data_IF_326270951283
#
_entry.id   IF_326270951283
#
_cell.length_a   1.000
_cell.length_b   1.000
_cell.length_c   1.000
_cell.angle_alpha   90.00
_cell.angle_beta   90.00
_cell.angle_gamma   90.00
#
_symmetry.space_group_name_H-M   'P 1'
#
loop_
_entity.id
_entity.type
_entity.pdbx_description
1 polymer ?
#
# COMPACT_ATOMS: atom_id res chain seq x y z
N UNK A 1 3.89 14.19 -2.41
CA UNK A 1 3.97 14.32 -1.53
C UNK A 1 2.89 15.14 -0.51
N UNK A 2 2.68 14.73 0.74
CA UNK A 2 1.52 15.69 1.28
C UNK A 2 2.53 16.88 2.18
N UNK A 3 2.47 17.73 1.53
CA UNK A 3 3.06 19.19 2.44
C UNK A 3 1.26 19.61 2.51
N UNK A 4 0.65 19.65 3.89
CA UNK A 4 -0.62 20.50 3.69
C UNK A 4 -0.33 21.78 4.50
N UNK A 5 -1.12 22.97 4.24
CA UNK A 5 -0.93 24.07 4.52
C UNK A 5 -2.34 23.64 5.51
N UNK A 6 -1.97 23.74 6.69
CA UNK A 6 -3.28 24.32 7.67
C UNK A 6 -3.59 26.15 7.71
N UNK A 7 -4.45 26.05 6.96
CA UNK A 7 -4.81 27.49 6.41
C UNK A 7 -5.96 27.33 7.82
N UNK A 8 -5.53 28.20 9.02
CA UNK A 8 -6.89 29.19 9.63
C UNK A 8 -7.70 27.68 10.41
N UNK A 9 -8.65 26.94 9.45
CA UNK A 9 -9.64 26.15 9.86
C UNK A 9 -8.91 25.06 10.76
N UNK A 10 -7.92 24.82 10.80
CA UNK A 10 -7.21 23.12 12.07
C UNK A 10 -7.24 23.85 13.28
N UNK A 11 -7.61 23.15 14.43
CA UNK A 11 -7.28 23.42 15.64
C UNK A 11 -6.14 23.42 16.48
N UNK A 12 -5.34 23.26 15.64
CA UNK A 12 -4.02 23.28 15.87
C UNK A 12 -2.99 23.98 14.95
N UNK A 13 -3.03 25.53 15.25
CA UNK A 13 -2.39 26.39 14.17
C UNK A 13 -0.58 25.77 14.25
N UNK A 14 -0.17 25.77 13.36
CA UNK A 14 1.67 25.66 12.71
C UNK A 14 1.46 26.71 13.32
N UNK A 15 3.05 27.16 13.64
CA UNK A 15 3.75 28.39 14.24
C UNK A 15 4.29 29.13 12.95
N UNK A 16 4.28 29.96 12.38
CA UNK A 16 4.55 30.91 11.46
C UNK A 16 5.64 30.51 11.18
N UNK A 17 6.96 29.57 11.78
CA UNK A 17 8.16 29.07 10.76
C UNK A 17 7.93 28.21 10.61
N UNK A 18 7.04 27.10 10.69
CA UNK A 18 6.25 26.04 10.34
C UNK A 18 5.74 26.30 8.93
N UNK A 19 4.95 27.26 8.70
CA UNK A 19 4.28 27.64 7.98
C UNK A 19 5.32 28.04 6.79
N UNK A 20 6.10 29.15 7.36
CA UNK A 20 7.18 29.70 6.23
C UNK A 20 7.91 28.35 5.44
N UNK A 21 8.56 27.19 6.61
CA UNK A 21 9.24 26.19 6.10
C UNK A 21 8.50 25.54 4.79
N UNK A 22 7.07 25.29 5.09
CA UNK A 22 6.17 24.55 4.30
C UNK A 22 5.91 25.34 2.98
N UNK A 23 5.63 26.62 2.93
CA UNK A 23 5.95 27.29 1.97
C UNK A 23 7.10 27.24 1.08
N UNK A 24 8.60 27.53 1.26
CA UNK A 24 9.43 27.25 1.17
C UNK A 24 9.53 26.26 0.38
N UNK A 25 8.97 24.78 1.02
CA UNK A 25 8.91 23.07 0.67
C UNK A 25 8.74 23.62 -0.72
N UNK A 26 6.95 23.45 -1.04
CA UNK A 26 5.91 23.84 -1.94
C UNK A 26 7.15 25.06 -2.61
N UNK A 27 7.54 26.02 -2.66
CA UNK A 27 8.10 26.48 -3.84
C UNK A 27 9.44 26.01 -4.83
N UNK A 28 9.90 25.13 -3.99
CA UNK A 28 10.72 24.54 -4.39
C UNK A 28 10.07 23.56 -5.19
N UNK A 29 9.59 22.46 -4.91
CA UNK A 29 8.99 21.39 -5.48
C UNK A 29 8.13 22.07 -6.80
N UNK A 30 7.47 22.89 -7.01
CA UNK A 30 6.98 23.78 -7.69
C UNK A 30 8.26 24.36 -9.17
N UNK A 31 9.61 24.79 -8.46
CA UNK A 31 10.24 24.97 -9.82
C UNK A 31 11.24 23.80 -9.91
N UNK A 32 11.10 22.71 -9.50
CA UNK A 32 11.05 21.60 -9.83
C UNK A 32 10.48 20.91 -10.94
N UNK A 33 9.11 21.42 -11.47
CA UNK A 33 7.83 20.84 -12.00
C UNK A 33 7.16 20.61 -11.16
N UNK A 34 6.59 19.93 -9.99
CA UNK A 34 6.22 19.12 -9.48
C UNK A 34 4.73 19.62 -9.56
N UNK A 35 3.56 18.75 -9.67
CA UNK A 35 2.28 19.34 -9.54
C UNK A 35 1.83 19.01 -7.90
N UNK A 36 1.68 19.87 -7.30
CA UNK A 36 1.42 19.76 -5.48
C UNK A 36 -0.25 19.54 -5.63
N UNK A 37 -0.47 18.13 -5.16
CA UNK A 37 -1.89 17.73 -5.51
C UNK A 37 -2.54 17.54 -3.52
N UNK A 38 -1.59 17.40 -3.02
CA UNK A 38 -1.48 17.61 -1.46
C UNK A 38 -2.40 16.17 -0.75
N UNK A 39 -1.97 15.22 -1.47
CA UNK A 39 -2.76 13.80 -1.75
C UNK A 39 -1.84 12.47 -1.35
N UNK A 40 -2.04 12.13 0.03
CA UNK A 40 -1.19 10.52 0.32
C UNK A 40 -1.41 9.35 -1.06
N UNK A 41 -2.56 9.82 -1.47
CA UNK A 41 -3.31 8.87 -2.36
C UNK A 41 -3.48 8.83 -4.03
N UNK A 42 -2.56 9.91 -4.56
CA UNK A 42 -2.50 10.52 -5.66
C UNK A 42 -2.74 9.32 -6.70
N UNK A 43 -2.13 8.02 -6.84
CA UNK A 43 -2.20 6.95 -7.73
C UNK A 43 -3.66 6.44 -7.64
N UNK A 44 -4.80 6.72 -6.89
CA UNK A 44 -6.21 6.86 -7.36
C UNK A 44 -6.97 7.34 -8.00
N UNK A 45 -6.71 8.73 -7.87
CA UNK A 45 -7.05 10.06 -8.63
C UNK A 45 -6.45 10.91 -9.80
N UNK A 46 -5.04 11.13 -9.49
CA UNK A 46 -4.47 12.26 -9.95
C UNK A 46 -3.17 11.89 -10.67
N UNK A 47 -2.95 11.00 -10.15
CA UNK A 47 -1.19 10.32 -11.16
C UNK A 47 -1.63 8.66 -10.78
N UNK A 48 -2.84 8.30 -11.63
CA UNK A 48 -3.17 7.06 -11.68
C UNK A 48 -1.78 6.23 -13.17
N UNK A 49 -1.02 5.07 -12.81
CA UNK A 49 -0.37 4.85 -13.72
C UNK A 49 -1.25 4.07 -15.05
N UNK A 50 -0.33 3.48 -15.57
CA UNK A 50 -1.04 2.50 -16.89
C UNK A 50 -0.37 1.07 -16.57
N UNK A 51 -1.21 0.02 -16.76
CA UNK A 51 -0.22 -1.11 -16.83
C UNK A 51 0.91 -1.18 -17.60
N UNK A 52 1.78 -1.68 -16.98
CA UNK A 52 3.02 -1.87 -17.24
C UNK A 52 4.01 -0.36 -16.96
N UNK A 53 3.76 0.70 -17.03
CA UNK A 53 4.24 1.77 -17.03
C UNK A 53 4.72 2.04 -15.50
N UNK A 54 6.24 2.40 -16.10
CA UNK A 54 7.34 2.59 -15.16
C UNK A 54 7.28 3.79 -13.82
N UNK A 55 6.60 3.81 -12.72
CA UNK A 55 6.91 4.53 -12.00
C UNK A 55 7.41 4.61 -10.29
N UNK A 56 7.70 5.46 -9.84
CA UNK A 56 8.67 5.62 -8.35
C UNK A 56 7.87 6.46 -7.63
N UNK A 57 7.14 5.47 -6.17
CA UNK A 57 6.37 5.68 -5.20
C UNK A 57 7.09 5.42 -4.09
N UNK A 58 7.11 6.38 -3.15
CA UNK A 58 7.61 6.21 -1.92
C UNK A 58 6.81 5.83 -1.04
N UNK A 59 5.40 6.22 -1.01
CA UNK A 59 3.92 5.96 0.03
C UNK A 59 4.00 4.34 -0.01
N UNK A 60 3.70 4.14 1.43
CA UNK A 60 3.64 2.43 1.56
C UNK A 60 2.29 1.87 0.84
N UNK A 61 1.02 2.87 1.26
CA UNK A 61 0.04 1.69 0.31
C UNK A 61 0.55 2.34 -1.13
N UNK A 62 0.96 2.70 -1.66
CA UNK A 62 1.51 3.11 -2.90
C UNK A 62 1.79 2.18 -4.03
N UNK A 63 3.31 1.67 -3.37
CA UNK A 63 3.73 0.59 -4.26
C UNK A 63 2.91 -0.79 -4.20
N UNK A 64 2.62 -1.27 -3.55
CA UNK A 64 1.50 -2.08 -3.58
C UNK A 64 0.28 -2.22 -4.36
N UNK A 65 -0.47 -1.10 -3.98
CA UNK A 65 -1.61 -0.70 -5.17
C UNK A 65 -1.31 -0.88 -6.61
N UNK A 66 -0.14 0.16 -6.96
CA UNK A 66 0.44 0.40 -8.40
C UNK A 66 0.41 -0.81 -9.28
N UNK A 67 1.58 -1.56 -8.19
CA UNK A 67 1.81 -2.93 -8.82
C UNK A 67 1.22 -3.98 -8.74
N UNK A 68 -0.10 -4.27 -7.68
CA UNK A 68 -1.17 -4.98 -7.61
C UNK A 68 -2.28 -5.00 -8.60
N UNK A 69 -2.86 -3.35 -8.47
CA UNK A 69 -4.31 -2.91 -9.00
C UNK A 69 -3.69 -2.96 -10.30
N UNK A 70 -3.36 -1.50 -10.61
CA UNK A 70 -3.04 -1.22 -12.19
C UNK A 70 -1.93 -1.79 -12.89
N UNK A 71 -1.40 -2.67 -11.95
CA UNK A 71 -0.45 -3.98 -12.58
C UNK A 71 0.84 -2.80 -13.09
N UNK A 72 1.29 -1.63 -12.45
CA UNK A 72 2.47 -0.83 -12.87
C UNK A 72 3.94 -1.42 -12.59
N UNK A 73 4.69 -0.41 -12.79
CA UNK A 73 5.94 -1.02 -11.85
C UNK A 73 6.65 -0.48 -11.21
N UNK A 74 6.81 -0.70 -10.57
CA UNK A 74 7.06 -0.10 -8.69
C UNK A 74 8.22 -0.68 -8.16
N UNK A 75 9.28 0.05 -7.85
CA UNK A 75 10.06 -0.65 -6.58
C UNK A 75 9.51 0.10 -5.27
N UNK A 76 9.63 -0.60 -4.18
CA UNK A 76 9.07 0.96 -3.17
C UNK A 76 10.88 1.44 -2.59
N UNK A 77 10.11 3.06 -3.10
CA UNK A 77 11.00 3.91 -3.46
C UNK A 77 11.39 4.64 -1.80
N UNK A 78 12.14 5.30 -1.61
CA UNK A 78 12.87 6.31 -0.19
C UNK A 78 11.96 7.13 -0.69
N UNK A 79 11.70 8.54 -0.39
CA UNK A 79 11.01 10.83 -0.74
C UNK A 79 11.96 10.83 -1.44
N UNK A 80 13.73 10.23 -1.22
CA UNK A 80 14.98 10.73 -1.89
C UNK A 80 14.99 10.16 -3.29
N UNK A 81 14.72 8.63 -3.35
CA UNK A 81 15.23 8.02 -4.50
C UNK A 81 13.79 8.32 -5.61
N UNK A 82 12.68 8.35 -5.08
CA UNK A 82 11.52 8.76 -5.78
C UNK A 82 11.91 9.99 -6.21
N UNK A 83 12.18 10.74 -5.18
CA UNK A 83 12.78 13.00 -6.35
C UNK A 83 14.00 12.78 -7.18
N UNK A 84 14.58 11.88 -6.96
CA UNK A 84 15.74 11.67 -7.81
C UNK A 84 15.42 10.95 -9.00
N UNK A 85 14.73 9.74 -9.08
CA UNK A 85 13.99 9.37 -10.16
C UNK A 85 12.88 10.08 -11.41
N UNK A 86 12.33 11.23 -10.06
CA UNK A 86 11.32 12.38 -10.87
C UNK A 86 12.02 13.45 -11.86
N UNK A 87 13.42 13.78 -10.89
CA UNK A 87 14.39 14.63 -11.58
C UNK A 87 15.03 14.34 -12.95
N UNK A 88 15.40 12.61 -12.92
CA UNK A 88 16.24 12.48 -13.91
C UNK A 88 15.38 11.33 -14.83
N UNK A 89 14.28 11.63 -14.97
CA UNK A 89 13.18 10.57 -15.98
C UNK A 89 13.89 9.21 -15.68
N UNK A 90 14.77 8.71 -15.08
CA UNK A 90 14.99 6.96 -14.41
C UNK A 90 15.47 6.24 -13.13
N UNK A 91 14.73 5.25 -12.98
CA UNK A 91 15.32 3.89 -12.17
C UNK A 91 16.01 2.92 -12.33
N UNK A 92 16.39 2.55 -11.49
CA UNK A 92 16.95 1.41 -11.69
C UNK A 92 16.42 0.23 -12.60
N UNK A 93 16.87 -0.22 -13.00
CA UNK A 93 16.27 -1.80 -13.86
C UNK A 93 16.22 -2.86 -12.88
N UNK A 94 15.86 -3.15 -11.72
CA UNK A 94 15.51 -4.53 -10.63
C UNK A 94 14.43 -4.53 -10.44
N UNK A 95 14.48 -5.74 -9.62
CA UNK A 95 13.17 -5.78 -8.30
C UNK A 95 11.90 -6.13 -9.54
N UNK A 96 10.75 -4.94 -8.59
CA UNK A 96 9.46 -5.40 -9.19
C UNK A 96 8.97 -4.94 -10.44
N UNK A 97 10.06 -4.04 -11.37
CA UNK A 97 10.51 -3.38 -12.65
C UNK A 97 10.10 -4.91 -13.52
N UNK A 98 11.39 -6.07 -13.27
CA UNK A 98 11.29 -6.92 -13.95
C UNK A 98 10.33 -7.80 -13.69
N UNK A 99 9.40 -8.79 -14.98
CA UNK A 99 8.68 -9.51 -14.87
C UNK A 99 8.44 -10.47 -14.12
N UNK A 100 9.63 -11.14 -14.36
CA UNK A 100 10.02 -12.56 -13.90
C UNK A 100 10.37 -12.33 -12.21
N UNK A 101 10.59 -11.44 -11.84
CA UNK A 101 10.17 -11.07 -10.01
C UNK A 101 8.54 -10.61 -9.54
N UNK A 102 8.01 -10.55 -10.06
CA UNK A 102 6.17 -10.35 -9.92
C UNK A 102 5.65 -11.93 -9.59
N UNK A 103 6.24 -12.90 -10.08
CA UNK A 103 5.13 -13.68 -9.95
C UNK A 103 5.45 -13.91 -8.04
N UNK A 104 3.87 -14.84 -7.91
CA UNK A 104 3.33 -15.25 -6.80
C UNK A 104 4.75 -16.39 -6.65
N UNK A 105 4.65 -16.57 -4.73
CA UNK A 105 5.08 -17.61 -4.42
C UNK A 105 4.25 -18.55 -3.33
N UNK A 106 3.45 -17.47 -2.66
CA UNK A 106 2.76 -18.06 -1.63
C UNK A 106 1.14 -17.94 -1.74
N UNK A 107 0.53 -19.04 -1.56
CA UNK A 107 -0.84 -18.89 -1.79
C UNK A 107 -1.91 -19.12 -0.41
N UNK A 108 -2.48 -18.02 -0.12
CA UNK A 108 -3.20 -17.28 0.73
C UNK A 108 -4.67 -17.84 0.52
N UNK A 109 -5.43 -18.57 1.16
CA UNK A 109 -6.51 -18.92 1.02
C UNK A 109 -6.79 -17.86 2.13
N UNK A 110 -7.93 -16.73 1.46
CA UNK A 110 -9.05 -16.38 2.97
C UNK A 110 -10.38 -16.57 2.93
N UNK A 111 -10.41 -17.48 4.10
CA UNK A 111 -11.74 -18.48 4.49
C UNK A 111 -12.21 -17.08 5.43
N UNK A 112 -11.91 -16.29 5.78
CA UNK A 112 -12.25 -14.82 6.99
C UNK A 112 -13.57 -14.17 5.56
N UNK A 113 -14.19 -13.94 6.52
CA UNK A 113 -15.65 -13.39 6.11
C UNK A 113 -15.63 -11.41 5.77
N UNK A 114 -15.03 -11.01 4.59
CA UNK A 114 -14.61 -10.19 4.55
C UNK A 114 -15.85 -8.87 4.32
N UNK A 115 -16.43 -7.87 5.29
CA UNK A 115 -17.67 -7.43 5.07
C UNK A 115 -17.49 -6.10 5.00
N UNK A 116 -16.11 -5.69 5.21
CA UNK A 116 -15.66 -4.20 5.33
C UNK A 116 -14.64 -3.64 4.74
N UNK A 117 -14.01 -2.38 4.58
CA UNK A 117 -12.36 -2.27 4.48
C UNK A 117 -11.62 -3.04 5.58
N UNK A 118 -12.20 -2.99 7.02
CA UNK A 118 -11.83 -3.07 7.86
C UNK A 118 -10.61 -4.56 7.85
N UNK A 119 -11.77 -5.62 7.43
CA UNK A 119 -11.00 -7.20 7.65
C UNK A 119 -10.03 -7.16 6.72
N UNK A 120 -9.67 -6.27 5.58
CA UNK A 120 -8.82 -6.33 4.40
C UNK A 120 -7.47 -5.69 5.38
N UNK A 121 -7.74 -4.79 6.27
CA UNK A 121 -6.86 -3.92 7.02
C UNK A 121 -6.45 -5.24 7.75
N UNK A 122 -6.93 -5.49 9.00
CA UNK A 122 -6.62 -7.28 9.67
C UNK A 122 -5.37 -7.91 8.63
N UNK A 123 -6.13 -8.47 7.03
CA UNK A 123 -5.79 -9.66 6.28
C UNK A 123 -4.47 -8.86 5.96
N UNK A 124 -4.28 -7.75 6.19
CA UNK A 124 -3.00 -7.08 5.65
C UNK A 124 -1.88 -7.31 6.63
N UNK A 125 -2.70 -7.25 7.84
CA UNK A 125 -1.45 -7.33 8.80
C UNK A 125 -1.08 -8.81 9.17
N UNK A 126 -1.72 -9.90 8.72
CA UNK A 126 -0.90 -11.53 8.64
C UNK A 126 0.20 -11.51 8.23
N UNK A 127 0.90 -10.32 7.83
CA UNK A 127 2.37 -10.71 7.47
C UNK A 127 3.32 -11.66 8.00
N UNK A 128 3.36 -11.78 9.27
CA UNK A 128 3.82 -12.88 10.40
C UNK A 128 3.61 -14.53 9.80
N UNK A 129 2.32 -14.42 9.71
CA UNK A 129 1.22 -15.78 8.96
C UNK A 129 1.89 -15.97 7.52
N UNK A 130 1.41 -15.12 6.24
CA UNK A 130 2.27 -15.14 5.29
C UNK A 130 3.50 -15.37 4.68
N UNK A 131 4.26 -15.02 5.98
CA UNK A 131 5.49 -15.08 5.40
C UNK A 131 6.07 -13.99 4.08
N UNK A 132 7.57 -14.48 3.62
CA UNK A 132 8.33 -13.43 3.10
C UNK A 132 7.84 -14.38 1.59
N UNK A 133 7.75 -13.22 0.25
CA UNK A 133 7.00 -13.60 -1.34
C UNK A 133 6.40 -12.17 -1.31
N UNK A 134 5.69 -13.00 -2.54
CA UNK A 134 4.81 -12.25 -3.28
C UNK A 134 3.12 -13.50 -3.13
N UNK A 135 2.28 -12.76 -2.00
CA UNK A 135 1.23 -13.61 -1.28
C UNK A 135 -0.08 -13.38 -2.90
N UNK A 136 -0.87 -14.80 -2.81
CA UNK A 136 -1.36 -14.54 -3.98
C UNK A 136 -2.94 -14.97 -3.27
N UNK A 137 -3.88 -14.05 -3.14
CA UNK A 137 -4.83 -14.65 -2.38
C UNK A 137 -5.93 -15.47 -3.67
N UNK A 138 -6.42 -16.13 -2.68
CA UNK A 138 -7.81 -16.59 -3.64
C UNK A 138 -8.93 -16.46 -1.98
N UNK A 139 -10.24 -16.96 -2.55
CA UNK A 139 -11.28 -16.90 -1.70
C UNK A 139 -12.33 -15.21 -1.29
N UNK A 140 -11.31 -14.26 -1.78
CA UNK A 140 -12.18 -12.83 -1.58
C UNK A 140 -12.90 -12.80 -2.73
N UNK A 141 -13.96 -11.81 -2.27
CA UNK A 141 -15.06 -11.52 -2.89
C UNK A 141 -14.98 -10.72 -4.14
N UNK A 142 -15.65 -11.06 -5.41
CA UNK A 142 -15.64 -11.00 -6.66
C UNK A 142 -15.32 -9.23 -6.65
N UNK A 143 -16.21 -8.70 -6.00
CA UNK A 143 -16.27 -7.20 -5.70
C UNK A 143 -15.65 -6.20 -4.50
N UNK A 144 -14.51 -5.57 -5.00
CA UNK A 144 -13.48 -4.85 -3.72
C UNK A 144 -13.09 -3.54 -4.06
N UNK A 145 -13.53 -3.01 -2.90
CA UNK A 145 -13.58 -1.39 -3.09
C UNK A 145 -12.16 -1.01 -3.66
N UNK A 146 -11.82 -0.03 -3.83
CA UNK A 146 -10.69 1.05 -3.97
C UNK A 146 -10.24 1.19 -2.38
N UNK A 147 -11.03 1.14 -1.39
CA UNK A 147 -10.13 1.53 0.01
C UNK A 147 -9.94 0.47 0.79
N UNK A 148 -10.71 -0.74 0.55
CA UNK A 148 -10.18 -2.49 0.78
C UNK A 148 -9.04 -2.85 0.12
N UNK A 149 -8.65 -2.71 -1.24
CA UNK A 149 -7.60 -2.92 -1.75
C UNK A 149 -6.21 -1.90 -1.19
N UNK A 150 -6.63 -0.48 -0.90
CA UNK A 150 -5.57 0.57 -0.30
C UNK A 150 -5.17 0.24 0.79
N UNK A 151 -6.00 -0.61 2.35
CA UNK A 151 -6.15 -1.01 3.31
C UNK A 151 -5.12 -2.27 3.50
N UNK A 152 -5.54 -3.33 2.42
CA UNK A 152 -5.17 -4.48 2.15
C UNK A 152 -3.32 -4.37 1.67
N UNK A 153 -2.86 -3.58 0.83
CA UNK A 153 -1.82 -3.15 0.32
C UNK A 153 -0.89 -2.63 1.04
N UNK A 154 -1.41 -1.35 1.73
CA UNK A 154 -0.87 -0.87 2.83
C UNK A 154 -0.42 -1.53 4.29
N UNK A 155 -1.36 -2.23 4.47
CA UNK A 155 -0.57 -3.24 5.69
C UNK A 155 0.13 -4.64 5.42
N UNK A 156 -0.11 -4.89 4.04
CA UNK A 156 1.41 -6.36 3.76
C UNK A 156 2.53 -5.69 3.31
N UNK A 157 2.32 -4.11 2.92
CA UNK A 157 3.84 -3.42 2.91
C UNK A 157 4.57 -2.74 4.41
N UNK A 158 3.44 -2.47 5.62
CA UNK A 158 3.83 -2.86 6.68
C UNK A 158 4.27 -3.50 7.91
N UNK A 159 3.48 -4.72 7.26
CA UNK A 159 3.54 -6.17 8.36
C UNK A 159 4.82 -7.25 7.56
N UNK A 160 5.03 -6.78 5.93
CA UNK A 160 5.91 -7.80 5.95
C UNK A 160 6.50 -7.16 4.20
N UNK A 161 6.36 -6.41 4.67
CA UNK A 161 7.61 -5.20 3.45
C UNK A 161 6.84 -6.10 1.76
N UNK A 162 5.66 -5.85 1.97
CA UNK A 162 5.43 -6.81 0.52
C UNK A 162 4.96 -5.68 -0.31
N UNK A 163 5.87 -5.30 -1.63
CA UNK A 163 5.98 -4.43 -2.93
C UNK A 163 4.65 -4.70 -3.34
N UNK A 164 4.06 -6.30 -3.34
CA UNK A 164 3.39 -6.29 -4.37
C UNK A 164 2.26 -7.34 -3.70
N UNK A 165 1.09 -7.83 -4.39
CA UNK A 165 0.45 -9.32 -4.22
C UNK A 165 -0.53 -9.50 -5.19
N UNK A 166 -1.11 -10.43 -5.42
CA UNK A 166 -2.28 -10.88 -6.30
C UNK A 166 -3.40 -11.14 -6.12
N UNK A 167 -4.73 -11.13 -6.76
CA UNK A 167 -5.65 -11.46 -6.18
C UNK A 167 -6.28 -12.10 -7.54
N UNK A 168 -6.55 -13.55 -7.14
CA UNK A 168 -6.85 -14.33 -8.59
C UNK A 168 -8.37 -14.13 -9.11
N UNK A 169 -8.21 -13.69 -10.21
CA UNK A 169 -9.60 -13.30 -11.08
C UNK A 169 -10.22 -11.49 -10.86
N UNK A 170 -9.12 -11.06 -10.16
CA UNK A 170 -9.31 -9.70 -9.70
C UNK A 170 -7.89 -8.91 -10.60
N UNK A 171 -6.46 -9.00 -9.77
CA UNK A 171 -5.68 -7.86 -9.95
C UNK A 171 -4.98 -8.65 -11.60
N UNK A 172 -4.92 -7.69 -12.37
CA UNK A 172 -4.48 -8.11 -13.88
C UNK A 172 -3.51 -8.51 -14.39
N UNK A 173 -2.71 -9.37 -13.35
CA UNK A 173 -1.33 -10.41 -13.40
C UNK A 173 -1.90 -11.53 -13.05
N UNK A 174 -2.60 -11.70 -12.77
CA UNK A 174 -3.30 -13.00 -12.04
C UNK A 174 -5.02 -13.06 -12.28
N UNK A 175 -5.01 -13.34 -14.04
CA UNK A 175 -6.43 -13.77 -14.29
C UNK A 175 -6.92 -15.41 -13.78
N UNK A 176 -5.96 -16.06 -13.82
CA UNK A 176 -6.00 -17.26 -13.23
C UNK A 176 -5.03 -17.45 -12.10
N UNK A 177 -5.04 -18.85 -10.84
CA UNK A 177 -3.94 -18.74 -10.30
C UNK A 177 -3.24 -19.78 -10.92
N UNK A 178 -2.81 -20.28 -12.33
CA UNK A 178 -1.53 -20.30 -12.98
C UNK A 178 -1.08 -19.38 -13.41
N UNK A 179 -1.61 -18.48 -13.94
CA UNK A 179 -0.73 -16.80 -14.21
C UNK A 179 -0.21 -16.32 -13.11
N UNK A 180 -0.97 -16.26 -11.62
CA UNK A 180 -0.32 -15.62 -10.72
C UNK A 180 1.05 -16.58 -10.15
N UNK A 181 1.05 -17.60 -10.85
CA UNK A 181 2.42 -18.21 -10.15
C UNK A 181 3.05 -18.34 -11.39
N UNK A 182 3.11 -18.18 -12.33
CA UNK A 182 3.72 -18.34 -13.67
C UNK A 182 3.86 -19.49 -14.12
N UNK A 183 2.73 -20.37 -13.88
CA UNK A 183 2.55 -22.11 -13.79
C UNK A 183 3.75 -22.89 -13.31
N UNK A 184 4.14 -22.10 -12.01
CA UNK A 184 4.95 -23.02 -11.03
C UNK A 184 4.26 -23.14 -9.78
N UNK A 185 4.46 -24.15 -8.74
CA UNK A 185 3.54 -24.22 -7.78
C UNK A 185 3.59 -23.00 -6.76
N UNK A 186 2.85 -22.82 -5.70
CA UNK A 186 3.19 -22.16 -4.75
C UNK A 186 4.36 -23.00 -3.79
N UNK A 187 5.12 -22.22 -2.71
CA UNK A 187 6.07 -22.81 -2.10
C UNK A 187 5.42 -22.81 -0.90
N UNK A 188 4.66 -22.11 -0.21
CA UNK A 188 3.66 -21.95 0.47
C UNK A 188 2.43 -21.86 0.43
N UNK A 189 1.65 -22.55 1.55
CA UNK A 189 0.35 -22.51 1.64
C UNK A 189 -0.21 -21.88 3.16
N UNK A 190 -1.00 -20.99 3.06
CA UNK A 190 -1.79 -20.23 4.20
C UNK A 190 -2.83 -20.33 4.03
N UNK A 191 -3.75 -20.75 5.35
CA UNK A 191 -5.30 -20.38 5.26
C UNK A 191 -5.37 -19.30 6.05
N UNK A 192 -5.94 -18.27 6.42
CA UNK A 192 -6.01 -17.10 6.84
C UNK A 192 -8.24 -17.25 7.44
N UNK A 193 -8.32 -17.56 8.86
CA UNK A 193 -9.81 -17.27 9.09
C UNK A 193 -10.39 -16.52 10.09
N UNK A 194 -11.54 -16.53 9.85
CA UNK A 194 -12.35 -15.40 11.08
C UNK A 194 -11.48 -15.30 12.18
N UNK A 195 -11.10 -16.53 12.47
CA UNK A 195 -10.86 -17.01 13.94
C UNK A 195 -8.96 -16.11 14.21
N UNK A 196 -8.55 -16.20 13.09
CA UNK A 196 -6.98 -15.44 12.58
C UNK A 196 -7.02 -13.97 12.80
N UNK A 197 -8.10 -13.69 12.24
CA UNK A 197 -8.38 -12.22 12.01
C UNK A 197 -8.73 -11.77 13.85
N UNK A 198 -9.87 -12.50 14.58
CA UNK A 198 -9.85 -12.04 15.61
C UNK A 198 -8.85 -11.94 16.96
N UNK A 199 -8.54 -13.25 16.69
CA UNK A 199 -7.22 -13.48 17.38
C UNK A 199 -5.58 -12.53 17.39
N UNK A 200 -5.51 -11.80 16.09
CA UNK A 200 -4.98 -10.55 15.99
C UNK A 200 -5.48 -9.29 16.57
N UNK A 201 -6.61 -8.82 16.21
CA UNK A 201 -7.43 -7.79 16.81
C UNK A 201 -7.02 -7.98 18.24
N UNK A 202 -8.00 -8.76 18.68
CA UNK A 202 -7.70 -8.67 20.71
C UNK A 202 -6.29 -8.80 21.01
N UNK A 203 -5.13 -9.44 19.98
CA UNK A 203 -3.72 -9.14 20.12
C UNK A 203 -3.25 -7.84 20.78
N UNK A 204 -4.21 -6.75 19.99
CA UNK A 204 -3.77 -5.49 20.42
C UNK A 204 -4.63 -4.48 20.82
N UNK A 205 -5.87 -5.34 21.76
CA UNK A 205 -6.75 -4.71 22.44
C UNK A 205 -6.22 -4.75 23.56
N UNK A 206 -5.63 -3.62 24.20
CA UNK A 206 -5.93 -3.43 25.89
C UNK A 206 -6.67 -2.83 26.61
N UNK A 207 -7.49 -3.55 27.04
CA UNK A 207 -8.85 -3.63 28.20
C UNK A 207 -8.27 -2.91 29.29
N UNK A 208 -6.96 -3.07 30.01
CA UNK A 208 -6.66 -2.90 31.14
C UNK A 208 -6.00 -1.08 31.44
N UNK A 209 -6.20 -0.89 29.99
CA UNK A 209 -6.41 0.89 30.48
C UNK A 209 -7.41 1.77 31.18
N UNK A 210 -7.56 1.78 31.90
CA UNK A 210 -8.29 3.12 32.75
C UNK A 210 -7.11 4.22 32.38
N UNK A 211 -7.74 4.80 31.64
CA UNK A 211 -7.50 6.49 31.49
C UNK A 211 -7.94 7.68 30.59
N UNK A 212 -7.53 8.53 31.06
CA UNK A 212 -8.25 9.97 29.51
C UNK A 212 -6.80 9.54 28.87
N UNK A 213 -8.02 9.46 27.42
CA UNK A 213 -7.11 9.73 25.95
C UNK A 213 -6.95 11.05 25.63
N UNK A 214 -5.68 11.86 25.50
CA UNK A 214 -5.51 13.30 25.58
C UNK A 214 -5.69 13.36 23.50
N UNK A 215 -5.09 12.53 22.90
CA UNK A 215 -5.10 12.49 21.87
C UNK A 215 -5.72 10.74 20.82
N UNK A 216 -6.30 10.67 20.07
CA UNK A 216 -6.77 9.45 19.41
C UNK A 216 -6.36 10.17 17.57
N UNK A 217 -5.64 9.28 17.10
CA UNK A 217 -5.88 9.40 15.64
C UNK A 217 -6.15 8.13 14.83
N UNK A 218 -7.66 8.16 14.37
CA UNK A 218 -7.91 6.75 13.44
C UNK A 218 -6.83 7.40 11.85
N UNK A 219 -6.61 5.95 11.28
CA UNK A 219 -6.39 6.00 10.27
C UNK A 219 -6.94 6.03 8.87
#
# INVERSE_FOLDING_TARGET
>A
FCTGHFTGACAHPADAEDIAHMIRTDNAYRALGAVLSYNCTPYIATNVPNFGEVCAFSESSATPYVNAVWGARSNRESANSALCAAITGCVPEYGLLLDENRKGNVLVRAEANMKSAYEYHLLGMMGDKIGEGIPVFTGLPKVITPEALRNLGAQLNTSGAYGMYHIVGFTPEAPTLEAAFGGKKPEREVVITDQDLKDFEEKFCDETRDGTVDFAMFG
#
